data_IF_933723339260
#
_entry.id   IF_933723339260
#
_cell.length_a   1.000
_cell.length_b   1.000
_cell.length_c   1.000
_cell.angle_alpha   90.00
_cell.angle_beta   90.00
_cell.angle_gamma   90.00
#
_symmetry.space_group_name_H-M   'P 1'
#
loop_
_entity.id
_entity.type
_entity.pdbx_description
1 polymer ?
#
# COMPACT_ATOMS: atom_id res chain seq x y z
N UNK A 1 -10.94 -2.38 -3.76
CA UNK A 1 -9.37 -2.44 -3.43
C UNK A 1 -7.92 -1.03 -3.41
N UNK A 2 -7.83 -0.81 -4.24
CA UNK A 2 -7.15 1.03 -4.24
C UNK A 2 -8.42 1.94 -4.05
N UNK A 3 -9.79 2.05 -3.86
CA UNK A 3 -10.59 2.88 -3.83
C UNK A 3 -10.77 2.91 -2.31
N UNK A 4 -10.01 2.00 -1.48
CA UNK A 4 -9.94 2.08 -0.08
C UNK A 4 -9.57 3.71 0.71
N UNK A 5 -8.44 3.84 0.35
CA UNK A 5 -7.94 5.08 0.17
C UNK A 5 -8.87 6.11 0.09
N UNK A 6 -9.38 6.29 -1.44
CA UNK A 6 -10.57 7.31 -1.90
C UNK A 6 -11.50 7.36 -0.89
N UNK A 7 -12.26 6.26 0.15
CA UNK A 7 -12.96 6.48 0.72
C UNK A 7 -13.19 7.21 2.27
N UNK A 8 -11.63 7.53 2.32
CA UNK A 8 -11.27 7.96 3.68
C UNK A 8 -11.38 9.92 3.29
N UNK A 9 -11.06 10.13 4.67
CA UNK A 9 -11.45 11.97 4.67
C UNK A 9 -9.55 12.51 4.47
N UNK A 10 -8.94 12.00 3.41
CA UNK A 10 -7.78 12.76 2.61
C UNK A 10 -7.81 13.28 1.66
N UNK A 11 -6.85 14.26 1.26
CA UNK A 11 -6.58 14.53 0.06
C UNK A 11 -5.92 13.97 -1.12
N UNK A 12 -5.94 12.88 -0.96
CA UNK A 12 -5.40 11.60 -2.12
C UNK A 12 -6.44 10.86 -2.48
N UNK A 13 -6.55 10.50 -4.15
CA UNK A 13 -7.11 9.74 -4.68
C UNK A 13 -6.33 8.78 -5.36
N UNK A 14 -6.85 7.40 -5.76
CA UNK A 14 -6.36 6.75 -6.39
C UNK A 14 -7.56 6.43 -7.91
N UNK A 15 -7.00 6.79 -8.88
CA UNK A 15 -7.49 6.41 -9.82
C UNK A 15 -6.54 6.23 -10.91
N UNK A 16 -7.70 4.49 -11.56
CA UNK A 16 -7.06 3.74 -12.53
C UNK A 16 -6.97 4.33 -13.47
N UNK A 17 -5.88 4.11 -14.34
CA UNK A 17 -5.68 4.86 -15.37
C UNK A 17 -6.20 3.80 -16.29
N UNK A 18 -6.39 4.49 -17.71
CA UNK A 18 -7.18 3.74 -19.48
C UNK A 18 -5.30 2.37 -19.56
N UNK A 19 -6.19 1.87 -20.57
CA UNK A 19 -5.24 0.69 -21.38
C UNK A 19 -4.30 1.78 -21.89
N UNK A 20 -3.23 0.93 -22.19
CA UNK A 20 -2.23 1.97 -23.34
C UNK A 20 -1.39 2.89 -22.63
N UNK A 21 -1.95 3.53 -21.41
CA UNK A 21 -1.37 4.29 -20.70
C UNK A 21 -0.50 4.14 -19.73
N UNK A 22 0.17 2.54 -19.26
CA UNK A 22 0.53 2.12 -18.41
C UNK A 22 2.06 2.76 -18.07
N UNK A 23 3.12 3.67 -19.03
CA UNK A 23 4.16 4.31 -19.00
C UNK A 23 3.95 5.57 -17.96
N UNK A 24 2.20 6.03 -18.28
CA UNK A 24 2.12 7.40 -17.76
C UNK A 24 1.51 7.20 -16.01
N UNK A 25 1.46 6.19 -15.71
CA UNK A 25 1.00 5.43 -14.26
C UNK A 25 2.28 5.94 -12.75
N UNK A 26 1.71 6.96 -12.26
CA UNK A 26 2.63 6.78 -10.75
C UNK A 26 2.93 5.61 -10.09
N UNK A 27 1.85 4.54 -10.23
CA UNK A 27 1.84 3.40 -9.38
C UNK A 27 1.19 2.39 -10.60
N UNK A 28 2.36 1.06 -10.20
CA UNK A 28 1.85 -0.06 -10.60
C UNK A 28 1.83 -0.85 -9.38
N UNK A 29 0.58 -1.66 -9.77
CA UNK A 29 0.29 -2.56 -8.49
C UNK A 29 0.72 -3.76 -9.42
N UNK A 30 1.40 -5.13 -8.80
CA UNK A 30 1.94 -6.22 -8.87
C UNK A 30 1.67 -6.97 -7.95
N UNK A 31 1.27 -8.28 -8.91
CA UNK A 31 1.04 -9.57 -8.29
C UNK A 31 2.04 -10.49 -8.50
N UNK A 32 2.70 -11.33 -8.06
CA UNK A 32 3.79 -12.31 -8.71
C UNK A 32 4.21 -13.68 -7.36
N UNK A 33 4.19 -14.69 -8.08
CA UNK A 33 5.34 -15.42 -6.99
C UNK A 33 6.22 -15.48 -7.21
N UNK A 34 6.97 -14.94 -5.93
CA UNK A 34 8.48 -15.00 -5.86
C UNK A 34 9.03 -16.16 -5.18
N UNK A 35 8.16 -16.66 -4.57
CA UNK A 35 9.47 -18.30 -3.70
C UNK A 35 9.67 -17.84 -2.30
N UNK A 36 9.98 -18.97 -1.70
CA UNK A 36 10.22 -18.59 0.26
C UNK A 36 11.19 -18.12 0.20
N UNK A 37 12.04 -17.68 -0.24
CA UNK A 37 13.22 -16.99 -0.58
C UNK A 37 13.53 -15.46 -0.13
N UNK A 38 12.17 -15.11 -0.18
CA UNK A 38 11.33 -13.68 -0.05
C UNK A 38 10.30 -13.60 0.65
N UNK A 39 11.02 -13.78 2.22
CA UNK A 39 10.07 -13.29 3.29
C UNK A 39 8.94 -12.29 3.45
N UNK A 40 8.36 -11.67 2.52
CA UNK A 40 7.34 -10.47 2.17
C UNK A 40 5.95 -11.03 1.81
N UNK A 41 5.07 -10.78 2.40
CA UNK A 41 3.74 -10.43 1.87
C UNK A 41 3.25 -9.66 0.58
N UNK A 42 3.78 -8.63 1.38
CA UNK A 42 3.77 -7.16 0.04
C UNK A 42 5.05 -6.42 0.20
N UNK A 43 5.30 -5.79 -0.74
CA UNK A 43 6.51 -4.81 -0.97
C UNK A 43 6.21 -3.47 -1.85
N UNK A 44 6.49 -2.44 -1.12
CA UNK A 44 6.44 -0.89 -2.39
C UNK A 44 7.99 -0.89 -2.32
N UNK A 45 8.11 -0.78 -3.71
CA UNK A 45 9.43 -0.60 -3.99
C UNK A 45 9.65 1.08 -4.62
N UNK A 46 10.43 2.18 -4.42
CA UNK A 46 10.76 3.55 -4.64
C UNK A 46 8.98 4.64 -3.70
N UNK A 47 9.15 3.45 -2.45
CA UNK A 47 8.19 3.97 -2.17
C UNK A 47 8.49 5.59 -1.26
N UNK A 48 9.78 5.40 -1.24
CA UNK A 48 10.49 6.17 0.10
C UNK A 48 10.56 7.96 -0.40
N UNK A 49 10.38 7.71 -1.86
CA UNK A 49 10.77 9.32 -2.83
C UNK A 49 9.66 10.10 -2.79
N UNK A 50 8.59 9.93 -2.34
CA UNK A 50 7.58 11.03 -2.03
C UNK A 50 8.00 12.08 -1.05
N UNK A 51 8.05 13.08 -1.24
CA UNK A 51 8.77 14.28 -0.05
C UNK A 51 7.60 15.49 0.27
N UNK A 52 7.03 15.51 1.33
CA UNK A 52 6.07 16.86 0.92
C UNK A 52 4.60 16.67 -0.19
N UNK A 53 4.21 15.05 -0.34
CA UNK A 53 3.75 15.04 -1.18
C UNK A 53 3.93 15.41 -2.42
N UNK A 54 5.17 15.32 -2.78
CA UNK A 54 6.03 15.87 -4.43
C UNK A 54 7.00 14.84 -4.54
N UNK A 55 6.81 14.22 -6.02
CA UNK A 55 7.58 13.18 -6.47
C UNK A 55 8.65 14.27 -6.79
N UNK A 56 9.82 14.26 -6.71
CA UNK A 56 11.19 15.32 -7.02
C UNK A 56 11.17 15.52 -8.57
N UNK A 57 10.97 14.30 -9.44
CA UNK A 57 11.49 14.21 -11.04
C UNK A 57 10.09 14.23 -11.63
N UNK A 58 8.90 14.00 -11.13
CA UNK A 58 7.75 13.69 -12.09
C UNK A 58 7.43 12.18 -12.04
N UNK A 59 6.76 11.97 -12.75
CA UNK A 59 6.00 10.04 -12.79
C UNK A 59 7.36 9.39 -12.14
N UNK A 60 7.24 9.00 -10.82
CA UNK A 60 7.53 7.63 -10.71
C UNK A 60 6.80 6.57 -10.95
N UNK A 61 7.75 5.39 -11.54
CA UNK A 61 6.81 4.25 -11.47
C UNK A 61 6.84 3.36 -10.06
N UNK A 62 6.44 4.01 -9.04
CA UNK A 62 6.27 3.42 -7.67
C UNK A 62 5.20 1.58 -8.20
N UNK A 63 5.98 0.63 -7.61
CA UNK A 63 5.66 -0.67 -7.52
C UNK A 63 5.17 -1.32 -6.03
N UNK A 64 4.04 -1.27 -5.80
CA UNK A 64 3.24 -1.57 -4.97
C UNK A 64 3.12 -3.58 -5.06
N UNK A 65 3.71 -4.25 -4.61
CA UNK A 65 3.59 -6.19 -5.20
C UNK A 65 3.22 -6.55 -4.05
N UNK A 66 2.48 -7.57 -4.35
CA UNK A 66 1.56 -8.84 -3.26
C UNK A 66 2.32 -10.25 -3.60
N UNK A 67 2.96 -10.90 -2.63
CA UNK A 67 3.60 -11.98 -2.62
C UNK A 67 2.33 -13.60 -2.40
N UNK A 68 1.89 -13.21 -3.97
CA UNK A 68 1.50 -14.61 -4.27
C UNK A 68 1.90 -15.70 -3.76
N UNK A 69 3.24 -16.04 -3.15
CA UNK A 69 3.40 -17.49 -2.33
C UNK A 69 3.23 -17.38 -1.14
N UNK A 70 3.16 -16.37 -0.72
CA UNK A 70 2.19 -16.03 1.03
C UNK A 70 0.45 -15.76 0.80
N UNK A 71 0.35 -15.16 -0.18
CA UNK A 71 -1.11 -14.74 -0.28
C UNK A 71 -2.34 -15.35 -0.78
N UNK A 72 -1.64 -16.13 -2.01
CA UNK A 72 -2.87 -17.18 -2.30
C UNK A 72 -3.77 -18.43 -1.46
N UNK A 73 -4.43 -18.48 -1.93
CA UNK A 73 -5.56 -19.32 -0.63
C UNK A 73 -5.77 -18.76 0.83
N UNK A 74 -5.63 -17.34 0.46
CA UNK A 74 -5.70 -16.61 2.17
C UNK A 74 -7.59 -15.52 1.53
N UNK A 75 -7.79 -15.59 2.87
CA UNK A 75 -9.24 -14.57 2.69
C UNK A 75 -9.09 -13.09 1.23
N UNK A 76 -10.01 -12.91 1.00
CA UNK A 76 -10.25 -11.52 0.20
C UNK A 76 -9.49 -10.32 1.16
N UNK A 77 -10.45 -10.41 2.19
CA UNK A 77 -9.88 -9.45 3.33
C UNK A 77 -8.16 -9.45 3.79
N UNK A 78 -7.66 -10.67 3.69
CA UNK A 78 -6.37 -10.09 4.25
C UNK A 78 -5.38 -9.85 2.94
N UNK A 79 -5.94 -10.61 1.81
CA UNK A 79 -5.15 -10.30 0.35
C UNK A 79 -5.41 -8.63 0.56
N UNK A 80 -6.49 -8.13 0.92
CA UNK A 80 -6.93 -6.57 0.49
C UNK A 80 -6.05 -5.74 2.12
N UNK A 81 -5.73 -6.25 3.15
CA UNK A 81 -5.03 -5.57 4.50
C UNK A 81 -3.49 -5.44 3.68
N UNK A 82 -3.13 -6.66 3.32
CA UNK A 82 -1.62 -6.05 2.41
C UNK A 82 -1.55 -5.11 1.48
N UNK A 83 -2.79 -5.32 -0.07
CA UNK A 83 -2.39 -4.46 -0.83
C UNK A 83 -2.43 -2.87 -0.11
N UNK A 84 -3.53 -2.84 0.71
CA UNK A 84 -3.99 -1.26 1.15
C UNK A 84 -2.49 -0.88 2.40
N UNK A 85 -2.09 -1.81 2.71
CA UNK A 85 -0.44 -1.67 3.41
C UNK A 85 0.38 -0.99 2.45
N UNK A 86 0.41 -1.99 1.43
CA UNK A 86 1.29 -1.35 0.20
C UNK A 86 1.26 -0.24 -0.41
N UNK A 87 0.23 0.12 -0.36
CA UNK A 87 -0.64 1.27 -1.24
C UNK A 87 -0.20 2.46 0.13
N UNK A 88 -0.31 2.26 1.16
CA UNK A 88 0.00 3.17 1.97
C UNK A 88 1.14 4.03 2.63
N UNK A 89 2.17 2.83 1.75
CA UNK A 89 3.49 2.94 0.92
C UNK A 89 4.00 3.74 0.14
N UNK A 90 2.78 3.94 -0.80
CA UNK A 90 2.99 4.55 -2.17
C UNK A 90 3.05 5.90 -1.82
N UNK A 91 1.93 6.12 -0.93
CA UNK A 91 1.44 7.41 -0.36
C UNK A 91 2.98 8.44 0.74
N UNK A 92 3.58 8.08 0.74
CA UNK A 92 4.96 8.08 1.80
C UNK A 92 4.47 7.41 3.80
N UNK A 93 3.54 6.84 3.56
CA UNK A 93 3.04 6.23 4.88
C UNK A 93 4.45 4.85 5.08
N UNK A 94 5.27 5.32 6.43
CA UNK A 94 5.76 4.44 6.90
C UNK A 94 5.51 3.41 7.72
N UNK A 95 6.29 2.41 8.27
CA UNK A 95 5.65 1.23 9.03
C UNK A 95 5.39 1.73 10.60
N UNK A 96 4.23 1.32 11.35
CA UNK A 96 3.92 1.60 12.39
C UNK A 96 4.20 0.54 13.31
N UNK A 97 4.89 0.24 14.80
CA UNK A 97 5.40 -0.87 14.98
C UNK A 97 5.13 -0.71 16.53
N UNK A 98 4.83 -1.94 17.70
CA UNK A 98 4.27 -1.48 18.44
C UNK A 98 2.86 -2.02 19.33
N UNK A 99 2.60 -1.94 20.29
CA UNK A 99 1.25 -2.76 20.65
C UNK A 99 -0.04 -1.79 20.78
N UNK A 100 -0.18 -0.27 19.25
CA UNK A 100 -1.16 -0.52 19.04
C UNK A 100 -1.34 -1.11 17.32
N UNK A 101 -1.51 -2.30 17.37
CA UNK A 101 -2.44 -2.92 15.93
C UNK A 101 -3.53 -2.36 15.33
N UNK A 102 -3.50 -1.35 15.33
CA UNK A 102 -4.95 -0.75 15.08
C UNK A 102 -4.61 0.66 13.55
N UNK A 103 -3.51 0.19 13.05
CA UNK A 103 -2.80 0.82 11.91
C UNK A 103 -2.93 0.06 10.37
N UNK A 104 -3.32 -0.11 9.57
CA UNK A 104 -3.10 -0.65 8.31
C UNK A 104 -1.73 -0.39 7.87
N UNK A 105 -0.87 0.23 7.96
CA UNK A 105 0.53 0.47 7.85
C UNK A 105 1.39 -0.09 9.00
N UNK A 106 0.43 -1.38 9.80
CA UNK A 106 1.29 -2.04 10.51
C UNK A 106 2.38 -3.03 10.08
N UNK A 107 3.71 -2.42 10.57
CA UNK A 107 4.76 -3.86 10.24
C UNK A 107 4.55 -5.36 9.48
N UNK A 108 3.45 -6.18 10.71
CA UNK A 108 3.03 -7.61 10.73
C UNK A 108 1.60 -7.98 9.95
N UNK A 109 1.31 -6.77 9.76
CA UNK A 109 -0.26 -6.96 8.71
C UNK A 109 -0.54 -8.20 7.55
N UNK A 110 1.01 -8.35 6.95
CA UNK A 110 0.34 -10.22 6.33
C UNK A 110 0.41 -10.85 7.58
N UNK A 111 1.48 -11.22 8.05
CA UNK A 111 1.16 -12.48 8.75
C UNK A 111 0.71 -12.21 10.19
N UNK A 112 -0.02 -11.32 10.39
CA UNK A 112 -0.56 -10.82 11.63
C UNK A 112 -1.46 -10.25 11.25
N UNK A 113 -2.49 -10.42 10.42
CA UNK A 113 -3.79 -9.83 9.75
C UNK A 113 -4.67 -9.89 11.23
N UNK A 114 -5.24 -8.51 11.62
CA UNK A 114 -5.94 -7.89 12.42
C UNK A 114 -7.40 -8.08 12.55
N UNK A 115 -7.43 -8.41 11.33
CA UNK A 115 -9.29 -8.33 10.86
C UNK A 115 -9.86 -7.17 10.23
N UNK A 116 -8.77 -6.35 9.90
CA UNK A 116 -9.42 -4.89 9.14
C UNK A 116 -8.49 -5.16 7.91
N UNK A 117 -9.12 -4.28 7.09
CA UNK A 117 -7.88 -4.02 5.01
C UNK A 117 -8.38 -2.73 4.92
N UNK A 118 -9.18 -1.69 5.28
CA UNK A 118 -8.83 -0.50 5.73
C UNK A 118 -8.04 0.17 6.13
N UNK A 119 -8.03 1.78 5.75
CA UNK A 119 -7.31 2.45 6.85
C UNK A 119 -7.70 2.82 7.51
N UNK A 120 -6.98 2.98 9.02
CA UNK A 120 -7.43 3.47 10.42
C UNK A 120 -7.36 5.20 10.27
N UNK A 121 -7.93 5.58 11.31
CA UNK A 121 -7.64 6.62 12.11
C UNK A 121 -6.46 7.53 11.69
N UNK A 122 -5.73 6.45 12.80
CA UNK A 122 -4.12 6.88 12.88
C UNK A 122 -3.40 6.96 11.36
N UNK A 123 -3.48 6.13 9.99
CA UNK A 123 -3.19 6.03 8.89
C UNK A 123 -4.08 7.38 8.06
N UNK A 124 -5.00 7.69 8.03
CA UNK A 124 -6.20 8.88 7.72
C UNK A 124 -5.00 10.22 8.29
N UNK A 125 -5.29 10.31 9.94
CA UNK A 125 -4.28 11.72 9.89
C UNK A 125 -2.99 11.78 10.15
N UNK A 126 -2.27 10.42 9.02
CA UNK A 126 -0.74 10.71 8.63
C UNK A 126 -0.79 11.17 7.41
N UNK A 127 -1.68 10.52 6.80
CA UNK A 127 -1.71 11.50 5.31
C UNK A 127 -2.43 12.29 4.92
N UNK A 128 -3.30 13.18 6.10
CA UNK A 128 -3.37 14.29 6.06
C UNK A 128 -2.55 15.42 6.71
N UNK A 129 -1.11 14.69 7.43
CA UNK A 129 -0.32 15.38 7.94
C UNK A 129 0.67 15.80 6.94
N UNK A 130 0.82 14.87 5.84
CA UNK A 130 1.97 14.82 4.82
C UNK A 130 1.14 15.65 3.38
N UNK A 131 0.02 16.15 3.35
CA UNK A 131 -0.82 16.49 1.94
C UNK A 131 -2.06 17.90 2.44
#
# INVERSE_FOLDING_TARGET
>A
MAQVWNNENTPVDFKKIGAGYEQQADIKLVAGAWGEDYEWFGKAINAYVCSGGLYPNGVQHVVASVNRTYTDGRSNNENNAVLTHELGHTLGLGHVSGTSPASIMYINIGPDYQGFWTPRAYDVNDINAIY
#
